data_IF_961925831029
#
_entry.id   IF_961925831029
#
_cell.length_a   1.000
_cell.length_b   1.000
_cell.length_c   1.000
_cell.angle_alpha   90.00
_cell.angle_beta   90.00
_cell.angle_gamma   90.00
#
_symmetry.space_group_name_H-M   'P 1'
#
loop_
_entity.id
_entity.type
_entity.pdbx_description
1 polymer ?
#
# COMPACT_ATOMS: atom_id res chain seq x y z
N UNK A 1 75.59 8.69 35.08
CA UNK A 1 75.34 9.52 36.05
C UNK A 1 73.59 9.73 36.66
N UNK A 2 73.17 8.87 37.90
CA UNK A 2 73.31 8.73 39.02
C UNK A 2 72.37 7.41 39.20
N UNK A 3 72.98 6.33 39.53
CA UNK A 3 72.51 6.17 41.97
C UNK A 3 70.64 6.07 41.72
N UNK A 4 70.21 4.92 42.52
CA UNK A 4 70.42 3.96 42.58
C UNK A 4 69.61 3.20 43.32
N UNK A 5 69.55 2.07 44.55
CA UNK A 5 69.34 1.25 45.33
C UNK A 5 67.88 0.87 45.59
N UNK A 6 67.18 -0.51 45.65
CA UNK A 6 68.11 -1.55 46.12
C UNK A 6 66.88 -2.26 47.15
N UNK A 7 66.60 -3.51 46.99
CA UNK A 7 66.23 -4.72 47.92
C UNK A 7 64.89 -4.79 48.05
N UNK A 8 64.56 -6.01 47.46
CA UNK A 8 64.44 -7.42 48.49
C UNK A 8 63.32 -7.77 49.41
N UNK A 9 62.23 -8.83 49.27
CA UNK A 9 62.28 -9.91 49.55
C UNK A 9 61.63 -10.43 50.72
N UNK A 10 60.39 -10.84 50.46
CA UNK A 10 59.80 -12.34 51.66
C UNK A 10 58.28 -12.66 51.07
N UNK A 11 58.48 -13.59 50.32
CA UNK A 11 58.93 -14.73 51.39
C UNK A 11 56.61 -15.04 52.58
N UNK A 12 55.85 -16.05 52.01
CA UNK A 12 55.53 -16.72 52.49
C UNK A 12 54.40 -17.45 51.69
N UNK A 13 54.37 -18.35 51.00
CA UNK A 13 54.14 -19.58 51.89
C UNK A 13 52.63 -20.22 52.08
N UNK A 14 52.47 -21.33 51.56
CA UNK A 14 50.92 -22.05 51.32
C UNK A 14 50.72 -22.33 52.57
N UNK A 15 49.05 -22.57 52.63
CA UNK A 15 48.00 -23.42 53.62
C UNK A 15 47.38 -24.17 52.58
N UNK A 16 47.25 -25.93 52.17
CA UNK A 16 46.60 -26.21 51.38
C UNK A 16 45.11 -26.79 52.50
N UNK A 17 43.82 -26.54 52.27
CA UNK A 17 42.93 -27.37 52.87
C UNK A 17 42.26 -28.20 51.61
N UNK A 18 42.85 -29.07 51.40
CA UNK A 18 42.09 -29.81 50.95
C UNK A 18 40.56 -30.96 51.95
N UNK A 19 39.44 -30.91 51.48
CA UNK A 19 38.72 -31.96 52.58
C UNK A 19 37.43 -32.13 51.20
N UNK A 20 37.47 -32.88 50.71
CA UNK A 20 36.26 -33.30 50.33
C UNK A 20 35.34 -33.97 49.29
N UNK A 21 35.44 -34.41 48.69
CA UNK A 21 34.59 -34.98 47.50
C UNK A 21 33.65 -35.93 48.38
N UNK A 22 32.18 -35.45 48.37
CA UNK A 22 31.27 -36.24 48.93
C UNK A 22 30.40 -37.33 47.62
N UNK A 23 31.05 -38.08 47.58
CA UNK A 23 30.42 -39.04 46.58
C UNK A 23 28.51 -39.53 46.70
N UNK A 24 28.09 -38.77 45.88
CA UNK A 24 26.51 -38.67 45.90
C UNK A 24 26.49 -39.78 45.23
N UNK A 25 25.90 -41.01 46.32
CA UNK A 25 25.57 -42.12 45.51
C UNK A 25 24.26 -42.23 44.89
N UNK A 26 24.12 -42.52 43.70
CA UNK A 26 22.91 -42.90 42.81
C UNK A 26 21.83 -43.02 43.66
N UNK A 27 20.36 -42.78 43.37
CA UNK A 27 19.98 -43.49 44.38
C UNK A 27 19.14 -44.01 42.81
N UNK A 28 19.33 -45.87 43.19
CA UNK A 28 18.64 -46.66 42.14
C UNK A 28 17.31 -46.34 41.87
N UNK A 29 16.81 -46.38 40.46
CA UNK A 29 15.11 -46.46 39.93
C UNK A 29 14.11 -47.50 40.75
N UNK A 30 13.94 -47.39 41.60
CA UNK A 30 12.61 -48.38 42.29
C UNK A 30 11.60 -47.61 41.88
N UNK A 31 10.80 -48.50 40.78
CA UNK A 31 9.84 -48.21 40.49
C UNK A 31 8.54 -48.60 40.95
N UNK A 32 8.04 -46.73 41.13
CA UNK A 32 6.89 -47.07 41.88
C UNK A 32 5.45 -46.97 40.85
N UNK A 33 4.78 -47.79 41.01
CA UNK A 33 3.54 -47.67 40.20
C UNK A 33 2.56 -46.67 40.18
N UNK A 34 2.03 -46.86 39.28
CA UNK A 34 1.02 -45.72 39.20
C UNK A 34 -0.04 -45.31 40.36
N UNK A 35 0.23 -44.30 40.85
CA UNK A 35 -1.45 -43.86 42.40
C UNK A 35 -1.89 -42.99 41.10
N UNK A 36 -3.21 -43.53 41.38
CA UNK A 36 -4.24 -43.12 40.85
C UNK A 36 -4.72 -41.78 41.44
N UNK A 37 -4.72 -40.76 41.44
CA UNK A 37 -4.95 -39.57 42.05
C UNK A 37 -6.16 -39.26 41.21
N UNK A 38 -7.00 -39.86 42.35
CA UNK A 38 -8.63 -39.54 42.47
C UNK A 38 -8.60 -37.47 42.11
N UNK A 39 -9.19 -37.91 40.87
CA UNK A 39 -9.82 -36.79 40.02
C UNK A 39 -11.20 -36.27 41.06
N UNK A 40 -11.70 -35.12 41.35
CA UNK A 40 -13.17 -34.85 42.46
C UNK A 40 -13.91 -35.45 40.83
N UNK A 41 -14.87 -36.42 41.09
CA UNK A 41 -16.28 -36.45 40.76
C UNK A 41 -17.44 -35.98 40.45
N UNK A 42 -16.92 -35.01 39.30
CA UNK A 42 -18.17 -34.45 38.61
C UNK A 42 -18.57 -35.02 37.50
N UNK A 43 -17.94 -35.70 36.89
CA UNK A 43 -17.79 -36.29 35.47
C UNK A 43 -18.46 -37.61 35.79
N UNK A 44 -19.48 -38.24 36.48
CA UNK A 44 -20.57 -39.41 36.13
C UNK A 44 -21.41 -38.97 34.94
N UNK A 45 -20.81 -39.54 34.01
CA UNK A 45 -22.20 -40.16 32.78
C UNK A 45 -22.97 -40.98 33.51
N UNK A 46 -24.18 -40.74 33.26
CA UNK A 46 -25.50 -41.19 33.87
C UNK A 46 -26.70 -40.16 34.18
N UNK A 47 -26.93 -39.01 33.79
CA UNK A 47 -28.30 -38.29 33.46
C UNK A 47 -28.41 -37.73 32.40
N UNK A 48 -29.00 -38.93 31.19
CA UNK A 48 -30.17 -37.89 29.87
C UNK A 48 -30.11 -39.44 29.22
N UNK A 49 -31.09 -40.35 29.94
CA UNK A 49 -31.83 -41.20 28.87
C UNK A 49 -32.52 -40.06 27.96
N UNK A 50 -32.06 -40.16 26.45
CA UNK A 50 -32.41 -39.29 25.15
C UNK A 50 -32.86 -40.44 24.58
N UNK A 51 -34.43 -40.59 25.01
CA UNK A 51 -35.45 -41.59 24.34
C UNK A 51 -35.07 -41.16 22.88
N UNK A 52 -34.63 -42.07 22.07
CA UNK A 52 -34.31 -42.13 20.38
C UNK A 52 -36.26 -42.00 20.00
N UNK A 53 -36.59 -41.01 19.99
CA UNK A 53 -37.68 -40.50 19.32
C UNK A 53 -36.94 -40.00 17.86
N UNK A 54 -37.31 -41.37 17.05
CA UNK A 54 -36.97 -41.41 15.59
C UNK A 54 -37.66 -39.77 14.94
N UNK A 55 -37.50 -38.68 15.77
CA UNK A 55 -37.21 -37.63 14.80
C UNK A 55 -36.75 -37.95 12.96
N UNK A 56 -37.83 -38.85 12.40
CA UNK A 56 -37.26 -38.98 11.09
C UNK A 56 -36.79 -37.97 10.30
N UNK A 57 -35.67 -37.61 10.20
CA UNK A 57 -34.54 -37.09 9.89
C UNK A 57 -35.36 -36.81 8.46
N UNK A 58 -36.01 -35.96 8.20
CA UNK A 58 -35.77 -35.38 6.36
C UNK A 58 -34.35 -35.16 6.58
N UNK A 59 -33.13 -36.33 5.85
CA UNK A 59 -32.71 -35.94 4.91
C UNK A 59 -32.94 -35.21 4.25
N UNK A 60 -32.97 -33.96 4.11
CA UNK A 60 -32.99 -33.32 2.89
C UNK A 60 -31.21 -33.23 2.53
N UNK A 61 -31.25 -33.89 1.45
CA UNK A 61 -30.38 -33.69 0.70
C UNK A 61 -30.36 -32.45 -0.19
N UNK A 62 -30.07 -31.69 0.19
CA UNK A 62 -29.99 -30.35 -0.63
C UNK A 62 -28.64 -30.80 -1.24
N UNK A 63 -28.63 -31.24 -2.92
CA UNK A 63 -27.88 -31.43 -3.36
C UNK A 63 -26.72 -30.66 -3.36
N UNK A 64 -25.54 -31.00 -3.28
CA UNK A 64 -24.35 -29.35 -3.22
C UNK A 64 -24.65 -28.44 -4.97
N UNK A 65 -25.01 -29.34 -5.50
CA UNK A 65 -25.53 -29.14 -6.95
C UNK A 65 -27.09 -27.81 -6.84
N UNK A 66 -27.84 -28.33 -5.80
CA UNK A 66 -28.95 -27.13 -6.00
C UNK A 66 -28.75 -25.71 -4.80
N UNK A 67 -28.04 -26.02 -3.82
CA UNK A 67 -27.10 -24.67 -2.92
C UNK A 67 -26.20 -24.20 -3.90
N UNK A 68 -25.46 -24.39 -4.84
CA UNK A 68 -24.46 -23.80 -5.42
C UNK A 68 -25.05 -22.98 -6.79
N UNK A 69 -26.10 -23.37 -7.19
CA UNK A 69 -27.75 -22.92 -8.25
C UNK A 69 -28.12 -21.69 -7.18
N UNK A 70 -28.49 -22.15 -5.98
CA UNK A 70 -29.43 -21.18 -4.73
C UNK A 70 -28.06 -19.71 -4.87
N UNK A 71 -26.57 -20.19 -4.60
CA UNK A 71 -25.73 -19.39 -4.20
C UNK A 71 -25.73 -18.47 -5.52
N UNK A 72 -25.23 -19.43 -7.05
CA UNK A 72 -24.80 -18.58 -8.27
C UNK A 72 -26.36 -17.46 -8.73
N UNK A 73 -27.27 -18.45 -8.13
CA UNK A 73 -28.73 -17.28 -8.41
C UNK A 73 -28.71 -16.22 -7.58
N UNK A 74 -27.75 -15.94 -6.66
CA UNK A 74 -27.76 -14.86 -5.59
C UNK A 74 -27.22 -13.81 -5.78
N UNK A 75 -26.12 -14.14 -6.97
CA UNK A 75 -25.31 -13.21 -7.82
C UNK A 75 -25.96 -12.24 -8.71
N UNK A 76 -26.23 -11.40 -7.58
CA UNK A 76 -27.18 -9.87 -8.81
C UNK A 76 -26.56 -9.22 -9.60
N UNK A 77 -26.34 -9.66 -10.54
CA UNK A 77 -25.69 -8.27 -11.87
C UNK A 77 -25.80 -6.88 -11.30
N UNK A 78 -24.75 -6.68 -10.57
CA UNK A 78 -24.81 -5.40 -9.67
C UNK A 78 -24.30 -4.86 -11.28
N UNK A 79 -25.23 -3.96 -12.16
CA UNK A 79 -25.13 -2.85 -12.81
C UNK A 79 -24.36 -2.13 -12.41
N UNK A 80 -22.84 -2.49 -12.92
CA UNK A 80 -22.02 -1.20 -12.47
C UNK A 80 -22.55 -0.03 -13.09
N UNK A 81 -23.05 1.31 -12.18
CA UNK A 81 -23.15 2.15 -13.32
C UNK A 81 -22.21 3.10 -13.78
N UNK A 82 -22.43 3.21 -15.81
CA UNK A 82 -21.33 3.61 -16.30
C UNK A 82 -20.44 4.69 -15.88
N UNK A 83 -20.18 4.78 -15.36
CA UNK A 83 -18.79 5.73 -14.78
C UNK A 83 -17.99 6.30 -16.01
N UNK A 84 -18.77 7.48 -16.85
CA UNK A 84 -18.63 7.92 -17.95
C UNK A 84 -17.48 9.13 -17.14
N UNK A 85 -16.13 9.38 -17.10
CA UNK A 85 -15.70 10.68 -16.41
C UNK A 85 -15.55 11.34 -17.46
N UNK A 86 -16.23 13.26 -16.79
CA UNK A 86 -15.01 13.69 -17.90
C UNK A 86 -13.45 14.22 -17.91
N UNK A 87 -13.25 13.76 -19.20
CA UNK A 87 -11.52 13.75 -19.52
C UNK A 87 -11.36 14.79 -20.41
N UNK A 88 -10.42 15.98 -19.70
CA UNK A 88 -9.64 16.84 -20.67
C UNK A 88 -7.91 16.43 -20.75
N UNK A 89 -8.12 16.17 -21.89
CA UNK A 89 -6.36 15.44 -22.72
C UNK A 89 -6.10 16.48 -23.25
N UNK A 90 -4.38 17.51 -22.77
CA UNK A 90 -3.98 18.50 -23.76
C UNK A 90 -2.28 17.64 -23.64
N UNK A 91 -2.41 17.60 -25.28
CA UNK A 91 -1.17 17.12 -25.94
C UNK A 91 0.00 18.06 -26.29
N UNK A 92 1.00 18.65 -25.42
CA UNK A 92 1.76 19.44 -26.49
C UNK A 92 3.15 19.02 -27.47
N UNK A 93 3.32 19.72 -27.91
CA UNK A 93 4.17 19.43 -29.15
C UNK A 93 5.24 20.51 -28.80
N UNK A 94 6.35 19.85 -29.61
CA UNK A 94 7.54 21.10 -30.09
C UNK A 94 7.06 22.13 -30.71
N UNK A 95 7.52 23.24 -29.94
CA UNK A 95 7.34 24.85 -30.70
C UNK A 95 6.12 25.12 -29.83
N UNK A 96 5.29 24.86 -29.09
CA UNK A 96 4.27 25.52 -27.86
C UNK A 96 3.00 25.33 -28.65
N UNK A 97 2.39 24.49 -29.28
CA UNK A 97 1.42 24.29 -29.72
C UNK A 97 0.62 22.88 -28.81
N UNK A 98 -0.89 23.41 -28.56
CA UNK A 98 -0.95 22.22 -27.83
C UNK A 98 -2.64 21.86 -28.43
N UNK A 99 -2.89 20.49 -28.75
CA UNK A 99 -3.77 19.38 -28.75
C UNK A 99 -4.50 19.39 -27.88
N UNK A 100 -5.47 20.10 -28.00
CA UNK A 100 -6.95 19.58 -26.78
C UNK A 100 -8.10 19.13 -27.01
N UNK A 101 -8.04 17.79 -26.06
CA UNK A 101 -9.58 16.69 -26.04
C UNK A 101 -10.15 16.73 -24.94
N UNK A 102 -11.37 17.13 -25.68
CA UNK A 102 -12.12 17.02 -24.20
C UNK A 102 -13.55 16.06 -24.68
N UNK A 103 -13.37 14.91 -23.30
CA UNK A 103 -14.74 13.77 -23.72
C UNK A 103 -15.36 14.11 -22.50
N UNK A 104 -16.74 14.04 -22.88
CA UNK A 104 -18.10 13.89 -21.96
C UNK A 104 -19.36 13.39 -22.07
N UNK A 105 -19.90 12.41 -21.16
CA UNK A 105 -20.74 11.47 -21.10
C UNK A 105 -21.79 12.26 -22.02
N UNK A 106 -22.46 11.07 -22.82
CA UNK A 106 -23.73 11.61 -23.77
C UNK A 106 -25.08 11.81 -22.87
N UNK A 107 -24.98 11.09 -21.54
CA UNK A 107 -25.88 11.63 -20.45
C UNK A 107 -25.79 12.63 -19.55
N UNK A 108 -26.21 13.75 -19.39
CA UNK A 108 -25.61 14.71 -18.28
C UNK A 108 -26.79 14.95 -17.60
N UNK A 109 -26.43 15.02 -15.95
CA UNK A 109 -27.48 16.01 -15.59
C UNK A 109 -27.63 17.37 -15.79
N UNK A 110 -28.96 17.86 -16.00
CA UNK A 110 -29.57 19.49 -16.15
C UNK A 110 -28.44 20.29 -14.91
N UNK A 111 -27.24 20.72 -15.65
CA UNK A 111 -26.78 21.94 -14.43
C UNK A 111 -25.75 21.80 -14.45
N UNK A 112 -25.03 20.12 -15.00
CA UNK A 112 -23.62 19.65 -15.09
C UNK A 112 -22.65 20.16 -16.23
N UNK A 113 -22.66 20.73 -16.82
CA UNK A 113 -21.56 21.37 -18.20
C UNK A 113 -20.77 22.27 -17.60
N UNK A 114 -19.82 20.94 -17.90
CA UNK A 114 -18.34 20.99 -17.45
C UNK A 114 -17.74 21.70 -18.73
N UNK A 115 -16.63 22.47 -18.67
CA UNK A 115 -15.63 23.27 -19.84
C UNK A 115 -14.46 23.42 -19.34
N UNK A 116 -13.68 22.94 -20.28
CA UNK A 116 -12.07 22.94 -20.32
C UNK A 116 -11.44 24.31 -20.14
N UNK A 117 -10.67 24.43 -18.79
CA UNK A 117 -10.09 26.11 -18.74
C UNK A 117 -8.83 25.78 -18.93
N UNK A 118 -8.28 26.48 -20.03
CA UNK A 118 -7.21 27.06 -20.19
C UNK A 118 -6.62 27.94 -20.11
N UNK A 119 -5.15 28.23 -20.05
CA UNK A 119 -3.89 29.36 -20.14
C UNK A 119 -4.44 30.67 -20.45
N UNK A 120 -4.49 31.57 -20.19
CA UNK A 120 -4.88 32.87 -20.40
C UNK A 120 -4.05 33.50 -22.13
N UNK A 121 -2.61 32.66 -22.06
CA UNK A 121 -1.26 32.58 -23.23
C UNK A 121 -2.14 32.38 -24.35
N UNK A 122 -3.22 30.60 -24.18
CA UNK A 122 -2.99 30.05 -25.32
C UNK A 122 -4.65 30.11 -25.94
N UNK A 123 -3.68 30.72 -27.48
CA UNK A 123 -4.94 31.45 -28.51
C UNK A 123 -5.71 30.07 -29.37
N UNK A 124 -6.41 29.85 -29.71
CA UNK A 124 -7.62 28.84 -30.77
C UNK A 124 -6.71 29.22 -32.06
N UNK A 125 -6.10 28.13 -32.99
CA UNK A 125 -5.03 28.23 -34.08
C UNK A 125 -6.47 27.91 -35.06
N UNK A 126 -7.61 27.02 -34.28
CA UNK A 126 -8.30 26.20 -35.28
C UNK A 126 -9.85 25.91 -34.39
N UNK A 127 -10.98 26.15 -35.22
CA UNK A 127 -12.48 26.30 -34.69
C UNK A 127 -12.98 24.82 -34.23
N UNK A 128 -13.35 24.30 -32.94
CA UNK A 128 -12.95 22.62 -32.41
C UNK A 128 -14.05 22.50 -33.54
N UNK A 129 -13.92 20.65 -33.64
CA UNK A 129 -14.32 19.80 -34.43
C UNK A 129 -15.26 18.73 -33.48
N UNK A 130 -16.72 19.00 -33.24
CA UNK A 130 -17.13 17.72 -32.65
C UNK A 130 -17.40 16.74 -33.55
N UNK A 131 -16.65 15.71 -32.57
CA UNK A 131 -16.63 14.16 -33.21
C UNK A 131 -17.19 13.07 -32.01
N UNK A 132 -18.23 12.54 -32.45
CA UNK A 132 -19.18 11.37 -31.28
C UNK A 132 -18.57 10.20 -31.97
N UNK A 133 -17.51 10.31 -30.03
CA UNK A 133 -16.81 8.36 -29.96
C UNK A 133 -17.56 7.59 -28.69
N UNK A 134 -18.16 6.22 -29.22
CA UNK A 134 -18.28 5.45 -28.13
C UNK A 134 -18.97 5.80 -26.73
N UNK A 135 -19.91 6.58 -26.99
CA UNK A 135 -21.13 6.95 -26.16
C UNK A 135 -21.03 8.28 -25.09
N UNK A 136 -20.14 8.97 -25.91
CA UNK A 136 -19.55 10.23 -25.31
C UNK A 136 -19.69 11.32 -26.77
N UNK A 137 -19.27 12.60 -26.54
CA UNK A 137 -18.87 13.85 -27.01
C UNK A 137 -17.64 13.97 -26.83
N UNK A 138 -16.43 13.89 -28.02
CA UNK A 138 -15.25 14.24 -28.14
C UNK A 138 -15.53 15.93 -28.75
N UNK A 139 -14.47 16.59 -28.11
CA UNK A 139 -14.19 17.72 -29.35
C UNK A 139 -12.71 18.04 -28.97
N UNK A 140 -12.38 18.25 -30.14
CA UNK A 140 -10.58 17.79 -30.92
C UNK A 140 -10.32 19.25 -31.20
N UNK A 141 -9.13 20.17 -30.59
CA UNK A 141 -8.80 21.50 -31.25
C UNK A 141 -7.66 21.79 -30.91
N UNK A 142 -6.94 22.63 -31.67
CA UNK A 142 -5.45 22.96 -31.43
C UNK A 142 -5.38 24.44 -31.15
N UNK A 143 -4.33 24.85 -30.04
CA UNK A 143 -4.07 26.33 -29.32
C UNK A 143 -2.71 26.53 -29.75
N UNK A 144 -2.44 27.45 -29.58
CA UNK A 144 -0.95 28.29 -29.43
C UNK A 144 -1.10 28.86 -28.09
N UNK A 145 0.17 28.00 -27.47
CA UNK A 145 0.49 28.66 -26.28
C UNK A 145 1.60 29.24 -26.05
N UNK A 146 2.49 29.40 -27.01
CA UNK A 146 3.49 29.67 -27.17
C UNK A 146 4.80 29.09 -26.64
N UNK A 147 6.26 29.37 -26.83
CA UNK A 147 6.91 28.56 -26.83
C UNK A 147 7.75 27.90 -25.27
N UNK A 148 6.97 28.76 -23.90
CA UNK A 148 7.12 28.84 -22.89
C UNK A 148 5.70 27.21 -22.29
N UNK A 149 5.14 26.57 -23.79
CA UNK A 149 4.65 25.47 -23.20
C UNK A 149 3.46 25.92 -22.13
N UNK A 150 3.30 24.67 -21.56
CA UNK A 150 2.85 24.55 -20.51
C UNK A 150 2.76 24.46 -19.13
N UNK A 151 3.90 24.40 -18.78
CA UNK A 151 4.37 24.39 -17.67
C UNK A 151 4.56 25.75 -16.65
N UNK A 152 4.18 25.33 -15.44
CA UNK A 152 4.16 26.59 -14.56
C UNK A 152 2.71 26.82 -14.47
N UNK A 153 1.60 26.44 -15.30
CA UNK A 153 0.43 26.90 -15.23
C UNK A 153 -0.99 25.90 -15.14
N UNK A 154 -1.96 26.87 -15.09
CA UNK A 154 -3.17 26.17 -14.29
C UNK A 154 -3.94 25.76 -15.53
N UNK A 155 -4.34 24.53 -15.64
CA UNK A 155 -5.23 23.77 -16.53
C UNK A 155 -7.06 23.12 -15.37
N UNK A 156 -7.44 23.18 -16.14
CA UNK A 156 -8.73 22.49 -15.10
C UNK A 156 -10.00 22.43 -16.06
N UNK A 157 -10.94 22.25 -15.10
CA UNK A 157 -12.62 22.31 -15.71
C UNK A 157 -13.07 22.94 -15.00
N UNK A 158 -14.06 24.04 -15.23
CA UNK A 158 -15.12 24.77 -14.37
C UNK A 158 -16.57 24.43 -15.09
N UNK A 159 -17.68 24.60 -13.88
CA UNK A 159 -18.84 24.71 -14.60
C UNK A 159 -20.07 25.14 -13.45
N UNK A 160 -20.97 25.88 -14.19
CA UNK A 160 -22.16 26.33 -13.51
C UNK A 160 -22.55 25.80 -12.28
N UNK A 161 -22.48 24.08 -11.91
CA UNK A 161 -23.48 23.79 -11.32
C UNK A 161 -22.74 22.81 -9.93
N UNK A 162 -23.65 23.17 -9.08
CA UNK A 162 -23.65 22.33 -7.96
C UNK A 162 -23.33 20.46 -7.56
N UNK A 163 -23.52 20.09 -8.84
CA UNK A 163 -23.19 18.95 -8.79
C UNK A 163 -21.14 18.42 -9.40
N UNK A 164 -21.22 17.50 -8.41
CA UNK A 164 -19.70 17.14 -8.40
C UNK A 164 -19.30 16.13 -8.94
N UNK A 165 -19.52 16.73 -10.10
CA UNK A 165 -18.62 15.57 -11.27
C UNK A 165 -17.42 16.11 -11.45
N UNK A 166 -16.32 14.60 -11.18
CA UNK A 166 -14.85 14.99 -10.95
C UNK A 166 -14.49 14.86 -12.43
N UNK A 167 -13.64 15.38 -13.11
CA UNK A 167 -13.35 15.39 -14.29
C UNK A 167 -11.16 15.16 -14.47
N UNK A 168 -10.74 13.38 -15.28
CA UNK A 168 -9.62 13.71 -15.00
C UNK A 168 -8.92 14.92 -16.41
N UNK A 169 -7.83 15.26 -15.50
CA UNK A 169 -6.70 15.93 -16.87
C UNK A 169 -5.61 15.53 -16.57
N UNK A 170 -5.36 15.43 -17.67
CA UNK A 170 -4.54 14.51 -18.68
C UNK A 170 -3.19 15.51 -19.67
N UNK A 171 -2.00 16.05 -19.46
CA UNK A 171 -1.22 16.94 -19.61
C UNK A 171 0.12 16.09 -20.21
N UNK A 172 0.36 15.44 -21.33
CA UNK A 172 1.65 14.99 -22.14
C UNK A 172 2.56 16.33 -22.56
N UNK A 173 3.39 16.57 -21.95
CA UNK A 173 4.33 17.80 -22.23
C UNK A 173 5.65 17.26 -23.60
N UNK A 174 5.75 18.35 -24.05
CA UNK A 174 6.97 18.17 -24.29
C UNK A 174 8.01 17.52 -24.79
N UNK A 175 8.52 17.51 -23.70
CA UNK A 175 9.34 16.26 -23.14
C UNK A 175 9.15 15.04 -22.61
N UNK A 176 7.53 14.22 -23.05
CA UNK A 176 7.26 13.08 -22.83
C UNK A 176 6.34 13.34 -21.19
N UNK A 177 6.58 13.75 -20.51
CA UNK A 177 6.17 13.61 -18.83
C UNK A 177 4.27 13.80 -19.08
N UNK A 178 4.16 12.86 -18.28
CA UNK A 178 2.62 12.68 -18.63
C UNK A 178 2.31 13.24 -16.88
N UNK A 179 1.62 14.49 -17.02
CA UNK A 179 0.82 15.52 -15.83
C UNK A 179 -0.59 14.28 -15.49
N UNK A 180 -0.86 14.11 -14.63
CA UNK A 180 -2.18 13.70 -14.06
C UNK A 180 -3.16 14.59 -12.67
N UNK A 181 -3.65 14.70 -12.87
CA UNK A 181 -4.82 15.33 -11.76
C UNK A 181 -6.17 14.96 -12.24
N UNK A 182 -6.83 15.36 -10.63
CA UNK A 182 -8.22 15.14 -10.82
C UNK A 182 -8.57 16.60 -10.35
N UNK A 183 -9.62 16.81 -11.29
CA UNK A 183 -10.47 18.13 -11.04
C UNK A 183 -11.49 18.16 -9.94
N UNK A 184 -12.79 19.05 -9.04
CA UNK A 184 -13.60 18.53 -8.26
C UNK A 184 -14.00 20.24 -8.39
N UNK A 185 -14.85 20.83 -8.01
CA UNK A 185 -15.59 21.65 -7.73
C UNK A 185 -14.76 22.85 -6.58
N UNK A 186 -14.51 21.69 -5.47
CA UNK A 186 -13.50 23.02 -4.37
C UNK A 186 -11.74 22.76 -4.92
N UNK A 187 -11.49 21.76 -5.83
CA UNK A 187 -10.66 22.40 -6.95
C UNK A 187 -10.10 22.05 -8.49
N UNK A 188 -10.88 22.84 -9.10
CA UNK A 188 -11.09 22.81 -10.14
C UNK A 188 -9.74 23.04 -11.19
N UNK A 189 -8.62 22.96 -10.92
CA UNK A 189 -7.46 23.88 -11.59
C UNK A 189 -6.56 22.95 -10.73
N UNK A 190 -5.29 22.32 -11.70
CA UNK A 190 -4.20 21.37 -11.66
C UNK A 190 -2.98 22.81 -12.41
N UNK A 191 -2.03 22.97 -11.37
CA UNK A 191 -1.16 23.65 -11.89
C UNK A 191 0.08 22.70 -12.26
N UNK A 192 -0.08 22.93 -13.45
CA UNK A 192 1.51 22.05 -14.45
C UNK A 192 2.75 22.09 -13.55
N UNK A 193 3.43 21.35 -13.16
CA UNK A 193 4.55 21.77 -12.38
C UNK A 193 6.07 21.78 -13.31
N UNK A 194 7.03 22.37 -12.67
CA UNK A 194 8.34 22.29 -13.32
C UNK A 194 9.02 21.14 -13.12
N UNK A 195 9.82 20.60 -14.01
CA UNK A 195 10.66 19.77 -14.14
C UNK A 195 11.45 18.91 -12.87
N UNK A 196 11.00 18.16 -11.77
CA UNK A 196 11.53 18.28 -10.40
C UNK A 196 12.84 18.27 -10.66
N UNK A 197 13.82 18.17 -9.62
CA UNK A 197 15.10 17.56 -9.67
C UNK A 197 15.10 16.26 -9.08
N UNK A 198 16.37 16.10 -9.49
CA UNK A 198 16.47 14.33 -8.66
C UNK A 198 16.42 14.57 -7.10
N UNK A 199 17.13 15.46 -6.86
CA UNK A 199 17.17 15.67 -5.26
C UNK A 199 16.27 15.69 -4.52
N UNK A 200 14.67 16.61 -5.39
CA UNK A 200 14.20 17.04 -4.10
C UNK A 200 13.45 16.29 -4.77
N UNK A 201 12.80 15.47 -5.70
CA UNK A 201 12.52 13.90 -5.77
C UNK A 201 12.67 12.72 -4.51
N UNK A 202 14.37 12.67 -4.67
CA UNK A 202 14.67 11.49 -3.52
C UNK A 202 14.28 12.10 -1.95
N UNK A 203 14.36 13.18 -1.76
CA UNK A 203 13.64 14.01 -0.43
C UNK A 203 12.28 13.77 -0.11
N UNK A 204 11.65 14.07 -1.01
CA UNK A 204 10.45 13.76 -0.63
C UNK A 204 9.55 12.19 -0.47
N UNK A 205 10.59 11.40 -1.82
CA UNK A 205 10.02 9.88 -1.52
C UNK A 205 10.62 9.65 0.18
N UNK A 206 12.02 9.46 0.75
CA UNK A 206 12.59 9.85 1.85
C UNK A 206 11.75 10.16 3.00
N UNK A 207 11.17 11.21 2.90
CA UNK A 207 10.33 12.15 4.25
C UNK A 207 8.35 11.09 3.78
N UNK A 208 8.31 10.62 2.88
CA UNK A 208 7.19 9.96 2.59
C UNK A 208 7.29 8.75 2.78
N UNK A 209 8.23 7.93 2.91
CA UNK A 209 8.70 6.57 3.50
C UNK A 209 9.16 6.82 4.94
N UNK A 210 9.72 7.70 5.62
CA UNK A 210 10.11 7.99 6.90
C UNK A 210 8.72 8.09 7.99
N UNK A 211 7.52 9.12 7.07
CA UNK A 211 6.29 9.35 7.75
C UNK A 211 5.72 7.86 7.43
N UNK A 212 6.02 6.80 6.67
CA UNK A 212 4.88 5.53 6.30
C UNK A 212 5.61 4.80 7.17
N UNK A 213 6.10 4.63 7.92
CA UNK A 213 6.79 3.42 8.43
C UNK A 213 6.71 3.98 9.99
N UNK A 214 6.28 5.78 10.28
CA UNK A 214 6.28 5.84 11.92
C UNK A 214 4.55 5.93 11.97
N UNK A 215 3.81 6.25 11.30
CA UNK A 215 2.25 6.14 11.16
C UNK A 215 1.62 4.81 11.03
N UNK A 216 2.27 3.39 10.38
CA UNK A 216 2.06 1.90 10.29
C UNK A 216 2.45 0.38 11.67
N UNK A 217 1.54 0.61 12.32
CA UNK A 217 2.21 -0.56 13.49
C UNK A 217 2.93 -1.64 12.61
N UNK A 218 2.35 -2.03 11.91
CA UNK A 218 2.90 -3.17 10.87
C UNK A 218 4.00 -2.84 10.43
N UNK A 219 4.30 -1.74 9.56
CA UNK A 219 5.78 -1.72 9.73
C UNK A 219 6.74 -1.70 10.67
N UNK A 220 5.97 -0.79 11.54
CA UNK A 220 7.22 -1.23 13.50
C UNK A 220 7.26 -2.44 13.62
N UNK A 221 6.25 -3.37 13.96
CA UNK A 221 6.84 -4.79 14.24
C UNK A 221 7.42 -5.61 13.06
N UNK A 222 7.77 -5.29 11.55
CA UNK A 222 7.72 -5.49 10.78
C UNK A 222 9.81 -4.87 11.30
N UNK A 223 9.97 -4.21 11.20
CA UNK A 223 11.70 -3.58 11.65
C UNK A 223 12.13 -3.87 13.18
N UNK A 224 10.98 -4.32 14.48
CA UNK A 224 11.38 -4.92 15.09
C UNK A 224 11.73 -6.10 15.21
N UNK A 225 10.81 -6.87 14.76
CA UNK A 225 11.02 -8.43 13.91
C UNK A 225 12.47 -7.93 13.73
N UNK A 226 12.73 -7.50 12.86
CA UNK A 226 14.22 -7.57 11.86
C UNK A 226 15.36 -7.04 13.05
N UNK A 227 15.49 -5.89 13.59
CA UNK A 227 16.15 -6.04 14.88
C UNK A 227 16.22 -7.21 15.72
N UNK A 228 15.23 -8.31 16.22
CA UNK A 228 15.53 -9.28 17.08
C UNK A 228 16.07 -10.29 16.03
N UNK A 229 15.62 -10.18 14.82
CA UNK A 229 16.17 -11.59 13.74
C UNK A 229 17.85 -11.44 13.70
N UNK A 230 18.51 -9.88 13.20
CA UNK A 230 19.29 -9.67 12.98
C UNK A 230 20.42 -8.87 14.35
N UNK A 231 20.03 -8.65 15.49
CA UNK A 231 20.46 -8.46 16.41
C UNK A 231 21.67 -7.32 16.04
N UNK A 232 22.01 -6.98 14.95
CA UNK A 232 22.84 -5.88 15.27
C UNK A 232 22.47 -4.94 13.75
N UNK A 233 22.85 -3.50 13.99
CA UNK A 233 21.97 -2.24 13.45
C UNK A 233 22.56 -2.53 11.73
N UNK A 234 24.04 -3.22 11.82
CA UNK A 234 24.46 -3.32 10.05
C UNK A 234 23.88 -4.36 9.46
N UNK A 235 23.32 -5.66 10.32
CA UNK A 235 22.94 -7.06 9.89
C UNK A 235 21.59 -6.23 9.57
N UNK A 236 20.52 -5.02 9.94
CA UNK A 236 19.29 -4.62 9.81
C UNK A 236 19.37 -4.08 8.51
N UNK A 237 20.46 -3.42 7.92
CA UNK A 237 20.52 -2.39 7.05
C UNK A 237 20.27 -3.19 5.50
N UNK A 238 21.64 -4.56 6.33
CA UNK A 238 22.21 -5.34 5.20
C UNK A 238 20.53 -6.22 4.37
N UNK A 239 20.27 -6.49 5.54
CA UNK A 239 18.95 -7.78 5.49
C UNK A 239 17.92 -6.54 4.34
N UNK A 240 17.65 -5.32 4.55
CA UNK A 240 16.68 -4.52 4.26
C UNK A 240 16.83 -4.09 3.12
N UNK A 241 18.45 -3.65 3.06
CA UNK A 241 19.06 -3.44 1.19
C UNK A 241 18.69 -4.35 0.75
N UNK A 242 18.78 -5.54 1.10
CA UNK A 242 18.83 -7.13 -0.01
C UNK A 242 17.42 -7.53 -0.26
N UNK A 243 16.21 -7.33 0.78
CA UNK A 243 15.10 -7.34 0.23
C UNK A 243 14.81 -6.26 -0.86
N UNK A 244 14.85 -5.17 -0.89
CA UNK A 244 15.08 -3.61 -1.56
C UNK A 244 15.14 -4.21 -2.84
N UNK A 245 16.55 -4.79 -2.88
CA UNK A 245 17.62 -5.12 -4.18
C UNK A 245 16.99 -6.30 -4.73
N UNK A 246 16.51 -7.40 -4.38
CA UNK A 246 15.84 -8.48 -4.60
C UNK A 246 14.58 -8.38 -5.09
N UNK A 247 13.19 -7.83 -4.81
CA UNK A 247 12.28 -6.60 -5.06
C UNK A 247 12.60 -6.25 -6.51
N UNK A 248 13.59 -5.03 -6.41
CA UNK A 248 13.65 -4.42 -7.48
C UNK A 248 13.77 -5.41 -8.61
N UNK A 249 15.06 -6.16 -8.72
CA UNK A 249 15.51 -7.11 -9.99
C UNK A 249 13.90 -7.66 -10.43
N UNK A 250 13.42 -7.99 -9.31
CA UNK A 250 11.97 -9.05 -9.39
C UNK A 250 11.02 -8.09 -10.56
N UNK A 251 10.76 -7.21 -10.12
CA UNK A 251 10.07 -5.75 -10.64
C UNK A 251 10.84 -5.24 -12.16
N UNK A 252 11.66 -5.26 -12.60
CA UNK A 252 12.74 -5.22 -13.50
C UNK A 252 12.44 -6.03 -14.36
N UNK A 253 12.20 -7.88 -14.63
CA UNK A 253 12.20 -9.10 -14.73
C UNK A 253 10.95 -8.94 -15.42
N UNK A 254 9.66 -8.96 -14.60
CA UNK A 254 8.16 -8.65 -14.96
C UNK A 254 7.68 -8.18 -16.02
#
# INVERSE_FOLDING_TARGET
MGSGAGRSSRTARASRSAARAASWRRPSKRARGPRERTAPGWLTAGVFGLSSTTVAGVRSAMRPGVVAVLVLGLVRVALAHPLAPCVLELRETPGGVVEVGWKTPLVRARGAELEPVLPARCRPLRTPKPEVEGGGIRRRWTVDCGRDGLVGQRVGVTGPGTVVLAAVVRVTLADGRLVQGVTSPGRPLVTIPPRPRALDVARDYARLGVAHILTGPDHLLFVFALVLLAGTARRVVATVTAFTFGHSITLTLA
#
